data_IF_583627643201
#
_entry.id   IF_583627643201
#
_cell.length_a   1.000
_cell.length_b   1.000
_cell.length_c   1.000
_cell.angle_alpha   90.00
_cell.angle_beta   90.00
_cell.angle_gamma   90.00
#
_symmetry.space_group_name_H-M   'P 1'
#
loop_
_entity.id
_entity.type
_entity.pdbx_description
1 polymer ?
#
# COMPACT_ATOMS: atom_id res chain seq x y z
N UNK A 1 -3.57 10.63 -5.19
CA UNK A 1 -4.29 11.90 -5.78
C UNK A 1 -5.53 11.68 -4.84
N UNK A 2 -6.01 12.57 -4.38
CA UNK A 2 -7.09 13.21 -3.79
C UNK A 2 -8.20 14.41 -4.23
N UNK A 3 -9.32 13.51 -4.60
CA UNK A 3 -10.53 13.70 -5.54
C UNK A 3 -11.78 14.08 -4.78
N UNK A 4 -11.66 15.42 -4.15
CA UNK A 4 -12.73 15.48 -3.25
C UNK A 4 -12.76 14.73 -1.89
N UNK A 5 -13.66 13.90 -1.50
CA UNK A 5 -13.29 13.26 -0.04
C UNK A 5 -12.42 11.70 -0.62
N UNK A 6 -12.60 11.62 -1.91
CA UNK A 6 -12.20 10.54 -2.19
C UNK A 6 -10.46 10.34 -2.03
N UNK A 7 -9.48 9.28 -1.73
CA UNK A 7 -7.80 9.05 -2.03
C UNK A 7 -7.98 8.46 -2.80
N UNK A 8 -7.10 8.37 -3.85
CA UNK A 8 -6.94 7.40 -5.23
C UNK A 8 -5.63 6.62 -4.93
N UNK A 9 -4.98 6.17 -4.38
CA UNK A 9 -3.21 4.99 -4.06
C UNK A 9 -2.81 4.50 -5.45
N UNK A 10 -2.18 5.03 -6.24
CA UNK A 10 -1.78 4.53 -7.14
C UNK A 10 -1.30 3.05 -6.99
N UNK A 11 -1.17 2.04 -8.24
CA UNK A 11 -0.86 0.64 -7.75
C UNK A 11 0.50 0.62 -7.39
N UNK A 12 0.58 -0.31 -6.02
CA UNK A 12 1.81 -0.44 -4.99
C UNK A 12 2.57 -1.76 -5.30
N UNK A 13 3.73 -1.47 -6.06
CA UNK A 13 4.90 -2.58 -5.76
C UNK A 13 5.04 -3.30 -4.12
N UNK A 14 5.30 -4.56 -4.26
CA UNK A 14 5.51 -5.29 -3.03
C UNK A 14 6.85 -4.92 -2.26
N UNK A 15 7.47 -3.99 -2.96
CA UNK A 15 8.82 -4.37 -2.78
C UNK A 15 9.36 -3.46 -1.69
N UNK A 16 10.53 -3.41 -0.81
CA UNK A 16 10.99 -2.56 0.47
C UNK A 16 11.66 -1.56 -0.16
N UNK A 17 10.71 -0.70 0.39
CA UNK A 17 11.13 0.84 -0.48
C UNK A 17 12.32 1.65 0.25
N UNK A 18 13.17 1.08 1.30
CA UNK A 18 14.32 1.24 2.12
C UNK A 18 15.64 0.54 0.50
N UNK A 19 15.08 -0.72 0.64
CA UNK A 19 16.32 -1.43 -0.47
C UNK A 19 15.97 -1.24 -1.93
N UNK A 20 14.53 -1.57 -2.08
CA UNK A 20 14.24 -1.76 -3.64
C UNK A 20 13.76 -3.24 -4.34
N UNK A 21 14.13 -4.13 -3.03
CA UNK A 21 13.97 -5.42 -3.69
C UNK A 21 12.84 -5.88 -3.10
N UNK A 22 12.56 -7.06 -3.52
CA UNK A 22 11.37 -7.88 -2.54
C UNK A 22 11.55 -8.54 -1.03
N UNK A 23 10.80 -8.48 -0.66
CA UNK A 23 11.26 -9.13 0.33
C UNK A 23 11.61 -10.64 0.39
N UNK A 24 12.16 -10.73 1.23
CA UNK A 24 12.82 -12.50 1.49
C UNK A 24 11.60 -13.26 2.23
N UNK A 25 10.94 -14.53 1.75
CA UNK A 25 10.10 -15.30 2.75
C UNK A 25 8.45 -15.26 1.09
N UNK A 26 9.08 -15.12 0.19
CA UNK A 26 7.90 -15.57 -0.74
C UNK A 26 6.76 -14.50 -0.82
N UNK A 27 5.51 -15.24 -1.42
CA UNK A 27 4.16 -14.43 -1.63
C UNK A 27 3.72 -13.71 -0.21
N UNK A 28 3.82 -14.33 0.63
CA UNK A 28 3.60 -13.89 2.00
C UNK A 28 4.04 -12.54 2.36
N UNK A 29 5.09 -12.57 2.49
CA UNK A 29 5.91 -11.28 3.17
C UNK A 29 5.95 -10.29 1.90
N UNK A 30 5.80 -10.39 0.46
CA UNK A 30 5.37 -9.77 -0.35
C UNK A 30 4.08 -9.26 -0.22
N UNK A 31 3.14 -9.42 0.10
CA UNK A 31 1.86 -9.22 0.61
C UNK A 31 2.17 -8.27 1.52
N UNK A 32 2.63 -9.02 2.44
CA UNK A 32 2.80 -8.19 3.67
C UNK A 32 3.19 -6.62 3.67
N UNK A 33 4.57 -6.74 3.07
CA UNK A 33 5.02 -5.63 2.58
C UNK A 33 4.41 -4.89 1.25
N UNK A 34 3.98 -5.13 0.64
CA UNK A 34 2.66 -4.52 0.05
C UNK A 34 1.71 -3.36 0.48
N UNK A 35 0.80 -4.15 1.60
CA UNK A 35 -0.13 -3.47 2.72
C UNK A 35 0.80 -2.21 3.51
N UNK A 36 1.96 -2.96 4.03
CA UNK A 36 3.00 -1.75 4.68
C UNK A 36 3.04 -0.96 3.71
N UNK A 37 3.13 -0.74 2.67
CA UNK A 37 3.42 0.17 1.85
C UNK A 37 2.43 1.08 1.85
N UNK A 38 1.12 0.69 1.07
CA UNK A 38 -0.45 1.45 1.36
C UNK A 38 -0.42 1.97 2.58
N UNK A 39 0.27 1.46 3.84
CA UNK A 39 -0.75 1.61 5.33
C UNK A 39 0.47 3.08 4.99
N UNK A 40 1.62 3.27 5.13
CA UNK A 40 2.11 4.38 4.54
C UNK A 40 1.49 5.68 4.39
N UNK A 41 1.36 5.19 2.77
CA UNK A 41 0.46 6.51 1.80
C UNK A 41 -0.59 6.70 2.64
N UNK A 42 -1.28 5.60 3.22
CA UNK A 42 -2.77 6.22 3.92
C UNK A 42 -2.71 7.45 4.82
N UNK A 43 -1.08 6.72 6.03
CA UNK A 43 -0.92 7.49 7.26
C UNK A 43 -0.69 9.08 6.52
N UNK A 44 0.23 9.47 5.73
CA UNK A 44 0.76 10.22 5.19
C UNK A 44 -0.23 11.62 4.61
N UNK A 45 -1.24 10.30 4.29
CA UNK A 45 -2.67 11.30 3.75
C UNK A 45 -3.84 11.14 4.65
N UNK A 46 -3.57 10.91 5.79
CA UNK A 46 -4.08 11.23 7.17
C UNK A 46 -5.18 10.14 7.21
N UNK A 47 -5.65 9.17 6.40
CA UNK A 47 -6.39 7.88 6.39
C UNK A 47 -5.46 6.88 7.22
N UNK A 48 -6.73 5.80 7.04
CA UNK A 48 -6.20 4.27 7.96
C UNK A 48 -6.89 3.16 7.43
N UNK A 49 -6.60 1.89 7.59
CA UNK A 49 -7.21 1.13 6.53
C UNK A 49 -9.03 0.91 6.88
N UNK A 50 -9.83 1.25 7.67
CA UNK A 50 -11.03 1.55 7.87
C UNK A 50 -11.59 2.47 7.05
N UNK A 51 -10.71 3.27 6.00
CA UNK A 51 -11.50 4.46 5.38
C UNK A 51 -11.40 3.72 3.89
N UNK A 52 -10.66 2.35 4.05
CA UNK A 52 -10.50 1.68 2.19
C UNK A 52 -11.95 0.76 1.97
N UNK A 53 -12.55 1.75 1.10
CA UNK A 53 -14.02 1.22 0.56
C UNK A 53 -13.97 -0.03 -0.73
N UNK A 54 -12.92 0.27 -1.21
CA UNK A 54 -12.72 -0.53 -2.64
C UNK A 54 -11.08 -0.95 -2.45
N UNK A 55 -10.52 -1.83 -2.74
CA UNK A 55 -9.22 -2.84 -2.89
C UNK A 55 -9.03 -3.61 -4.55
N UNK A 56 -8.23 -3.45 -5.25
CA UNK A 56 -7.71 -4.34 -6.30
C UNK A 56 -6.21 -5.05 -6.24
N UNK A 57 -6.66 -6.61 -6.38
CA UNK A 57 -4.86 -7.46 -6.42
C UNK A 57 -5.32 -7.69 -7.21
N UNK A 58 -3.77 -7.89 -8.01
CA UNK A 58 -3.02 -8.51 -9.37
C UNK A 58 -1.96 -9.26 -9.08
#
# INVERSE_FOLDING_TARGET
MKAGDFLFVSWQLTINPKTGEFPEGGVKEQAHQGFKNIKSILADAGFNFTNVVKKSYY
#
